data_IF_867188478421
#
_entry.id   IF_867188478421
#
_cell.length_a   1.000
_cell.length_b   1.000
_cell.length_c   1.000
_cell.angle_alpha   90.00
_cell.angle_beta   90.00
_cell.angle_gamma   90.00
#
_symmetry.space_group_name_H-M   'P 1'
#
loop_
_entity.id
_entity.type
_entity.pdbx_description
1 polymer ?
#
# COMPACT_ATOMS: atom_id res chain seq x y z
N UNK A 1 -74.96 17.48 -17.79
CA UNK A 1 -74.76 15.85 -17.34
C UNK A 1 -74.00 15.95 -16.44
N UNK A 2 -74.28 16.38 -15.20
CA UNK A 2 -74.10 15.08 -14.18
C UNK A 2 -73.35 14.68 -13.23
N UNK A 3 -73.12 14.79 -12.49
CA UNK A 3 -72.33 14.92 -11.02
C UNK A 3 -72.30 12.91 -10.77
N UNK A 4 -70.96 12.39 -10.75
CA UNK A 4 -70.60 11.40 -9.56
C UNK A 4 -69.96 11.65 -8.88
N UNK A 5 -69.86 11.57 -7.82
CA UNK A 5 -68.95 11.27 -6.53
C UNK A 5 -69.27 9.94 -6.53
N UNK A 6 -68.76 8.80 -6.20
CA UNK A 6 -68.38 7.70 -5.23
C UNK A 6 -67.06 7.05 -4.71
N UNK A 7 -67.14 7.79 -3.05
CA UNK A 7 -65.92 6.82 -2.59
C UNK A 7 -65.91 5.60 -2.02
N UNK A 8 -65.28 5.05 -1.68
CA UNK A 8 -65.17 4.07 -0.46
C UNK A 8 -64.10 2.87 0.11
N UNK A 9 -62.60 3.59 0.80
CA UNK A 9 -62.33 2.57 1.38
C UNK A 9 -61.19 1.12 1.22
N UNK A 10 -60.06 1.64 1.35
CA UNK A 10 -59.27 0.42 1.49
C UNK A 10 -58.04 0.74 2.84
N UNK A 11 -58.20 -0.56 3.46
CA UNK A 11 -57.63 -0.53 5.18
C UNK A 11 -56.24 -0.47 5.17
N UNK A 12 -56.48 -0.30 6.21
CA UNK A 12 -54.82 -0.09 7.41
C UNK A 12 -54.60 -1.24 7.37
N UNK A 13 -53.26 -1.73 6.50
CA UNK A 13 -52.49 -2.68 6.85
C UNK A 13 -50.73 -1.92 6.98
N UNK A 14 -50.55 -1.10 7.77
CA UNK A 14 -49.13 -0.93 8.17
C UNK A 14 -48.25 -2.46 8.45
N UNK A 15 -47.77 -2.62 7.17
CA UNK A 15 -46.45 -3.87 7.66
C UNK A 15 -45.40 -3.48 7.77
N UNK A 16 -45.17 -3.02 9.28
CA UNK A 16 -43.77 -2.80 10.25
C UNK A 16 -43.18 -3.90 9.71
N UNK A 17 -41.72 -2.94 8.72
CA UNK A 17 -41.20 -3.26 8.18
C UNK A 17 -39.94 -3.48 9.66
N UNK A 18 -39.27 -4.54 9.65
CA UNK A 18 -38.28 -4.29 11.38
C UNK A 18 -36.99 -3.68 10.26
N UNK A 19 -36.66 -2.41 11.99
CA UNK A 19 -35.08 -2.02 11.21
C UNK A 19 -33.91 -2.56 10.82
N UNK A 20 -33.17 -2.08 10.00
CA UNK A 20 -32.42 -2.87 9.11
C UNK A 20 -31.43 -1.89 9.94
N UNK A 21 -30.93 -2.48 11.70
CA UNK A 21 -29.31 -2.16 11.88
C UNK A 21 -28.80 -3.06 12.23
N UNK A 22 -29.10 -4.39 12.15
CA UNK A 22 -28.19 -5.43 12.03
C UNK A 22 -27.46 -6.23 11.25
N UNK A 23 -27.45 -5.47 9.77
CA UNK A 23 -27.08 -6.31 8.24
C UNK A 23 -25.68 -5.21 7.70
N UNK A 24 -25.32 -4.26 8.34
CA UNK A 24 -23.93 -3.46 8.23
C UNK A 24 -23.01 -3.81 8.09
N UNK A 25 -22.49 -4.36 9.56
CA UNK A 25 -21.33 -4.96 10.02
C UNK A 25 -20.69 -6.29 9.10
N UNK A 26 -22.02 -7.45 8.94
CA UNK A 26 -21.61 -8.46 7.95
C UNK A 26 -21.35 -8.14 6.94
N UNK A 27 -22.24 -7.34 6.09
CA UNK A 27 -21.80 -6.82 4.94
C UNK A 27 -20.25 -6.52 4.76
N UNK A 28 -20.08 -5.62 5.65
CA UNK A 28 -18.58 -5.24 5.74
C UNK A 28 -17.83 -5.76 5.29
N UNK A 29 -17.74 -7.11 6.64
CA UNK A 29 -16.92 -8.40 6.88
C UNK A 29 -16.65 -9.06 5.79
N UNK A 30 -17.74 -9.20 5.01
CA UNK A 30 -17.82 -10.56 3.63
C UNK A 30 -17.08 -9.95 2.98
N UNK A 31 -16.94 -8.31 2.43
CA UNK A 31 -16.51 -7.51 1.72
C UNK A 31 -15.25 -7.47 1.89
N UNK A 32 -14.49 -7.14 3.15
CA UNK A 32 -12.87 -7.29 3.69
C UNK A 32 -12.48 -8.17 3.12
N UNK A 33 -13.08 -9.60 3.51
CA UNK A 33 -13.02 -10.88 3.87
C UNK A 33 -12.30 -11.28 1.87
N UNK A 34 -13.58 -11.08 1.07
CA UNK A 34 -13.20 -11.51 -0.28
C UNK A 34 -12.62 -10.41 -1.30
N UNK A 35 -12.54 -9.18 -0.32
CA UNK A 35 -11.26 -8.35 -0.87
C UNK A 35 -9.75 -8.92 0.03
N UNK A 36 -9.62 -9.37 1.01
CA UNK A 36 -8.30 -10.35 1.29
C UNK A 36 -8.05 -11.07 0.53
N UNK A 37 -8.78 -12.11 0.21
CA UNK A 37 -8.23 -13.40 -0.34
C UNK A 37 -7.74 -13.24 -2.28
N UNK A 38 -8.27 -12.28 -3.01
CA UNK A 38 -8.55 -11.69 -4.29
C UNK A 38 -6.69 -11.29 -4.10
N UNK A 39 -6.03 -10.52 -3.39
CA UNK A 39 -4.60 -9.92 -3.51
C UNK A 39 -3.44 -11.15 -3.39
N UNK A 40 -4.16 -12.12 -2.58
CA UNK A 40 -2.93 -12.66 -2.30
C UNK A 40 -2.28 -13.60 -3.26
N UNK A 41 -3.42 -14.41 -3.72
CA UNK A 41 -2.42 -15.34 -4.95
C UNK A 41 -1.25 -15.05 -5.92
N UNK A 42 -1.53 -13.91 -6.48
CA UNK A 42 -0.72 -13.40 -7.43
C UNK A 42 0.67 -12.44 -6.71
N UNK A 43 0.75 -12.04 -5.48
CA UNK A 43 1.70 -11.12 -5.09
C UNK A 43 3.05 -11.65 -5.37
N UNK A 44 3.66 -11.02 -6.10
CA UNK A 44 5.18 -10.95 -6.47
C UNK A 44 6.36 -11.10 -5.27
N UNK A 45 6.87 -12.16 -4.85
CA UNK A 45 7.72 -12.27 -3.51
C UNK A 45 8.29 -11.27 -2.59
N UNK A 46 8.32 -10.58 -3.58
CA UNK A 46 9.30 -9.25 -2.78
C UNK A 46 8.20 -8.20 -2.38
N UNK A 47 6.95 -8.27 -2.31
CA UNK A 47 5.74 -7.29 -1.87
C UNK A 47 5.38 -8.30 -0.70
N UNK A 48 4.47 -7.50 0.58
CA UNK A 48 3.97 -7.33 1.42
C UNK A 48 2.58 -6.61 1.18
N UNK A 49 1.72 -7.39 1.05
CA UNK A 49 -0.06 -6.12 0.74
C UNK A 49 -0.27 -5.63 2.51
N UNK A 50 -0.50 -4.64 2.56
CA UNK A 50 -0.41 -3.87 3.94
C UNK A 50 -1.71 -3.40 4.05
N UNK A 51 -2.42 -1.97 4.48
CA UNK A 51 -3.66 -1.94 4.58
C UNK A 51 -4.01 -1.07 3.82
N UNK A 52 -5.56 -1.15 3.51
CA UNK A 52 -6.75 -0.22 2.25
C UNK A 52 -6.17 0.97 2.61
N UNK A 53 -6.36 1.64 1.15
CA UNK A 53 -6.08 3.04 1.15
C UNK A 53 -6.50 3.76 0.65
N UNK A 54 -7.41 4.88 0.97
CA UNK A 54 -8.50 5.45 0.34
C UNK A 54 -7.90 6.19 -1.01
N UNK A 55 -8.69 6.47 -2.23
CA UNK A 55 -8.49 6.94 -3.28
C UNK A 55 -8.23 8.80 -3.06
N UNK A 56 -8.57 9.12 -2.19
CA UNK A 56 -9.14 10.61 -1.87
C UNK A 56 -7.62 10.77 -0.80
N UNK A 57 -6.73 10.10 -0.32
CA UNK A 57 -5.39 10.37 0.38
C UNK A 57 -4.36 9.58 -0.06
N UNK A 58 -4.31 9.00 -1.69
CA UNK A 58 -2.99 9.15 -2.41
C UNK A 58 -2.10 10.28 -2.28
N UNK A 59 -0.53 10.13 -2.52
CA UNK A 59 0.14 11.11 -2.57
C UNK A 59 1.54 10.38 -3.14
N UNK A 60 2.43 11.41 -3.36
CA UNK A 60 3.73 10.80 -3.90
C UNK A 60 4.47 9.55 -3.16
N UNK A 61 5.18 8.60 -4.10
CA UNK A 61 5.95 7.75 -3.16
C UNK A 61 5.22 6.61 -2.69
N UNK A 62 3.94 6.94 -2.78
CA UNK A 62 2.62 5.69 -2.23
C UNK A 62 3.51 4.52 -3.14
N UNK A 63 3.81 3.53 -2.61
CA UNK A 63 3.74 1.87 -3.49
C UNK A 63 2.13 0.91 -3.11
N UNK A 64 2.05 0.74 -4.28
CA UNK A 64 0.24 0.34 -4.26
C UNK A 64 -0.13 -0.66 -4.68
N UNK A 65 -0.75 -1.93 -4.22
CA UNK A 65 -1.36 -2.44 -5.55
C UNK A 65 -2.78 -1.87 -5.46
N UNK A 66 -3.09 -1.59 -6.84
CA UNK A 66 -3.92 -1.56 -7.25
C UNK A 66 -4.89 -2.32 -8.24
N UNK A 67 -6.14 -2.75 -7.60
CA UNK A 67 -7.08 -3.80 -8.06
C UNK A 67 -8.15 -3.33 -8.76
N UNK A 68 -8.54 -4.29 -10.11
CA UNK A 68 -9.98 -4.03 -10.12
C UNK A 68 -10.16 -5.42 -10.59
N UNK A 69 -11.86 -5.56 -10.72
CA UNK A 69 -12.57 -6.10 -10.60
C UNK A 69 -14.21 -6.56 -11.60
N UNK A 70 -14.39 -5.23 -12.19
CA UNK A 70 -15.31 -4.88 -13.14
C UNK A 70 -15.82 -5.63 -14.26
N UNK A 71 -14.97 -5.36 -15.23
CA UNK A 71 -14.88 -5.58 -16.27
C UNK A 71 -13.98 -6.87 -16.98
N UNK A 72 -13.00 -6.62 -16.02
CA UNK A 72 -11.89 -7.39 -16.18
C UNK A 72 -11.31 -7.43 -14.66
N UNK A 73 -10.68 -8.62 -14.53
CA UNK A 73 -10.15 -9.17 -12.96
C UNK A 73 -8.30 -8.85 -13.22
N UNK A 74 -7.41 -8.58 -12.08
CA UNK A 74 -5.75 -7.88 -12.45
C UNK A 74 -5.56 -6.84 -11.30
N UNK A 75 -4.96 -6.83 -11.25
CA UNK A 75 -3.82 -6.02 -10.16
C UNK A 75 -2.75 -5.36 -10.75
N UNK A 76 -2.40 -3.87 -10.48
CA UNK A 76 -1.20 -2.96 -10.97
C UNK A 76 -0.42 -3.11 -9.89
N UNK A 77 0.86 -3.73 -9.48
CA UNK A 77 1.93 -2.81 -8.60
C UNK A 77 2.40 -1.29 -9.10
N UNK A 78 2.01 -0.02 -8.39
CA UNK A 78 2.73 1.04 -8.86
C UNK A 78 3.57 1.92 -7.97
N UNK A 79 4.08 2.61 -8.03
CA UNK A 79 4.58 3.26 -7.30
C UNK A 79 3.63 4.80 -7.90
N UNK A 80 3.52 5.95 -7.30
CA UNK A 80 2.54 6.60 -7.69
C UNK A 80 3.60 8.08 -7.37
N UNK A 81 3.81 8.62 -8.72
CA UNK A 81 5.04 9.93 -8.79
C UNK A 81 4.36 11.17 -8.68
N UNK A 82 2.69 10.84 -8.78
CA UNK A 82 1.89 12.59 -8.81
C UNK A 82 0.50 12.79 -9.61
N UNK A 83 0.10 13.58 -9.35
CA UNK A 83 -1.19 14.22 -10.08
C UNK A 83 -1.09 15.12 -11.38
N UNK A 84 -1.44 15.25 -12.40
CA UNK A 84 -1.51 16.23 -13.51
C UNK A 84 -2.84 17.19 -12.85
N UNK A 85 -2.79 18.43 -13.85
CA UNK A 85 -3.89 19.25 -13.98
C UNK A 85 -4.53 18.50 -15.36
N UNK A 86 -5.91 19.43 -15.18
CA UNK A 86 -6.93 19.13 -15.77
C UNK A 86 -6.97 20.00 -17.62
N UNK A 87 -5.66 20.58 -17.56
CA UNK A 87 -5.24 21.71 -18.63
C UNK A 87 -5.11 21.17 -20.01
N UNK A 88 -4.79 20.15 -19.69
CA UNK A 88 -4.30 19.29 -20.49
C UNK A 88 -4.92 18.36 -20.72
N UNK A 89 -4.61 17.68 -22.11
CA UNK A 89 -5.31 15.64 -22.31
C UNK A 89 -4.45 15.21 -22.20
N UNK A 90 -4.70 14.00 -21.41
CA UNK A 90 -4.05 12.76 -20.94
C UNK A 90 -3.01 12.67 -19.98
N UNK A 91 -3.78 13.99 -19.22
CA UNK A 91 -1.93 14.09 -18.18
C UNK A 91 -0.73 14.41 -19.28
N UNK A 92 -1.10 15.24 -20.43
CA UNK A 92 0.24 15.37 -20.98
C UNK A 92 0.97 16.91 -20.33
N UNK A 93 0.29 17.74 -19.63
CA UNK A 93 0.80 18.41 -18.59
C UNK A 93 1.81 17.95 -17.86
N UNK A 94 1.91 16.95 -17.48
CA UNK A 94 2.88 16.04 -16.25
C UNK A 94 2.28 16.42 -15.05
N UNK A 95 3.16 16.24 -13.70
CA UNK A 95 3.04 15.72 -12.34
C UNK A 95 3.05 17.61 -12.30
N UNK A 96 1.86 18.68 -11.89
CA UNK A 96 1.56 19.37 -10.77
C UNK A 96 1.28 19.13 -9.40
N UNK A 97 0.59 18.31 -9.02
CA UNK A 97 0.70 17.93 -7.15
C UNK A 97 1.34 16.72 -7.03
N UNK A 98 1.48 16.52 -5.77
CA UNK A 98 2.27 15.71 -4.74
C UNK A 98 1.28 14.60 -3.92
N UNK A 99 -0.16 15.14 -4.02
CA UNK A 99 -1.15 14.53 -3.66
C UNK A 99 -2.56 15.18 -3.99
N UNK A 100 -3.47 13.88 -3.71
CA UNK A 100 -4.88 14.20 -4.31
C UNK A 100 -5.58 15.30 -2.81
N UNK A 101 -5.11 15.40 -1.86
CA UNK A 101 -5.55 16.34 -0.61
C UNK A 101 -5.13 17.69 -1.46
N UNK A 102 -3.83 17.76 -1.91
CA UNK A 102 -3.46 19.40 -2.56
C UNK A 102 -3.96 19.96 -3.48
N UNK A 103 -4.56 18.35 -4.41
CA UNK A 103 -5.95 19.27 -5.30
C UNK A 103 -6.74 19.44 -4.81
N UNK A 104 -7.59 19.21 -3.82
CA UNK A 104 -8.58 19.52 -3.17
C UNK A 104 -8.42 21.13 -2.43
N UNK A 105 -7.60 21.00 -1.86
CA UNK A 105 -6.50 22.50 -1.22
C UNK A 105 -6.53 23.18 -2.04
N UNK A 106 -6.07 23.61 -3.78
CA UNK A 106 -6.06 24.34 -4.55
C UNK A 106 -7.46 24.66 -5.40
N UNK A 107 -8.41 23.44 -5.37
CA UNK A 107 -9.39 23.72 -6.22
C UNK A 107 -10.65 24.23 -5.24
N UNK A 108 -11.14 25.47 -5.40
CA UNK A 108 -11.79 26.05 -4.83
C UNK A 108 -13.50 25.19 -4.34
N UNK A 109 -13.92 24.79 -3.47
CA UNK A 109 -15.30 24.01 -3.69
C UNK A 109 -14.93 22.10 -3.33
N UNK A 110 -14.04 21.92 -3.88
CA UNK A 110 -13.86 20.58 -4.20
C UNK A 110 -13.28 19.64 -2.38
N UNK A 111 -13.51 18.57 -1.86
CA UNK A 111 -13.80 17.65 -1.27
C UNK A 111 -13.40 16.18 -1.04
N UNK A 112 -13.94 15.97 -2.66
CA UNK A 112 -13.77 14.56 -2.54
C UNK A 112 -13.22 14.19 -4.21
N UNK A 113 -13.12 13.43 -4.59
CA UNK A 113 -13.02 12.84 -5.94
C UNK A 113 -14.06 13.04 -6.70
N UNK A 114 -15.80 12.70 -6.60
CA UNK A 114 -17.54 12.88 -7.34
C UNK A 114 -17.52 14.79 -7.75
N UNK A 115 -16.61 15.59 -6.57
CA UNK A 115 -16.37 16.87 -6.89
C UNK A 115 -15.62 17.62 -7.62
N UNK A 116 -14.06 17.13 -7.71
CA UNK A 116 -12.95 16.65 -8.12
C UNK A 116 -13.40 16.57 -9.78
N UNK A 117 -14.16 15.20 -10.12
CA UNK A 117 -14.61 14.92 -11.94
C UNK A 117 -15.66 16.23 -12.10
N UNK A 118 -16.78 16.61 -11.18
CA UNK A 118 -17.85 17.14 -11.16
C UNK A 118 -17.32 18.94 -11.93
N UNK A 119 -15.86 19.17 -11.33
CA UNK A 119 -15.38 20.59 -11.40
C UNK A 119 -14.13 20.23 -12.63
N UNK A 120 -14.02 19.07 -13.22
CA UNK A 120 -13.31 18.92 -14.19
C UNK A 120 -14.04 18.81 -15.45
N UNK A 121 -14.92 19.51 -15.33
CA UNK A 121 -16.41 19.33 -17.01
C UNK A 121 -15.79 20.70 -17.85
N UNK A 122 -14.87 20.49 -18.51
CA UNK A 122 -14.70 21.26 -19.87
C UNK A 122 -15.47 20.06 -20.86
N UNK A 123 -16.28 19.49 -20.18
CA UNK A 123 -17.15 18.44 -21.01
C UNK A 123 -16.02 17.60 -22.33
N UNK A 124 -14.49 17.65 -22.58
CA UNK A 124 -13.95 17.08 -23.47
C UNK A 124 -13.11 15.97 -22.71
N UNK A 125 -13.15 14.78 -23.72
CA UNK A 125 -12.35 13.87 -23.13
C UNK A 125 -11.27 14.16 -23.46
N UNK A 126 -10.37 12.80 -22.34
CA UNK A 126 -8.93 13.36 -21.92
C UNK A 126 -8.98 14.49 -20.92
N UNK A 127 -9.78 15.39 -20.39
CA UNK A 127 -9.40 16.10 -19.56
C UNK A 127 -9.79 16.21 -18.22
N UNK A 128 -8.93 15.46 -17.44
CA UNK A 128 -9.09 15.24 -16.34
C UNK A 128 -7.72 15.23 -15.51
N UNK A 129 -7.93 15.30 -14.21
CA UNK A 129 -6.99 14.61 -12.82
C UNK A 129 -6.61 13.09 -13.41
N UNK A 130 -4.82 13.34 -13.96
CA UNK A 130 -4.83 11.55 -13.73
C UNK A 130 -3.43 11.53 -12.40
N UNK A 131 -3.52 10.29 -12.40
CA UNK A 131 -2.64 9.92 -11.46
C UNK A 131 -1.36 9.23 -11.72
N UNK A 132 -0.15 9.84 -11.82
CA UNK A 132 0.94 9.54 -13.10
C UNK A 132 1.87 8.65 -11.90
N UNK A 133 1.86 7.41 -12.43
CA UNK A 133 2.33 5.94 -11.67
C UNK A 133 3.56 5.69 -12.47
N UNK A 134 4.56 4.91 -11.99
CA UNK A 134 5.54 3.93 -12.38
C UNK A 134 5.09 2.75 -11.81
N UNK A 135 5.12 1.74 -13.16
CA UNK A 135 5.02 -0.02 -12.61
C UNK A 135 6.57 0.08 -12.05
N UNK A 136 6.08 -1.12 -10.68
CA UNK A 136 7.08 -1.52 -10.60
C UNK A 136 7.01 -3.29 -10.17
N UNK A 137 6.00 -3.85 -10.77
CA UNK A 137 5.96 -5.28 -10.97
C UNK A 137 7.46 -5.80 -11.54
N UNK A 138 8.04 -6.75 -10.52
CA UNK A 138 9.02 -7.12 -10.73
C UNK A 138 8.86 -8.39 -12.22
N UNK A 139 7.65 -8.76 -12.71
CA UNK A 139 7.36 -9.86 -13.63
C UNK A 139 6.79 -9.15 -14.77
N UNK A 140 6.62 -7.83 -14.90
CA UNK A 140 6.05 -7.13 -15.93
C UNK A 140 6.56 -6.74 -16.80
N UNK A 141 6.42 -6.99 -18.19
CA UNK A 141 6.81 -6.47 -19.59
C UNK A 141 7.57 -5.10 -19.26
N UNK A 142 6.53 -4.28 -18.72
CA UNK A 142 6.79 -2.93 -18.79
C UNK A 142 7.27 -2.04 -17.89
N UNK A 143 8.07 -2.89 -16.93
CA UNK A 143 8.93 -3.06 -15.77
C UNK A 143 9.25 -1.59 -15.60
N UNK A 144 9.46 -0.38 -14.53
CA UNK A 144 9.49 0.66 -14.27
C UNK A 144 9.26 1.71 -15.58
N UNK A 145 8.20 1.71 -16.66
CA UNK A 145 7.66 2.58 -17.31
C UNK A 145 6.74 3.45 -16.41
N UNK A 146 6.89 4.86 -16.95
CA UNK A 146 6.01 6.05 -16.21
C UNK A 146 4.87 6.40 -17.01
N UNK A 147 3.57 6.26 -16.45
CA UNK A 147 2.57 7.42 -17.28
C UNK A 147 1.02 7.37 -16.39
N UNK A 148 0.65 8.97 -17.34
CA UNK A 148 -0.74 8.43 -16.65
C UNK A 148 -1.88 7.85 -16.76
N UNK A 149 -1.89 6.70 -16.24
CA UNK A 149 -2.56 5.74 -16.75
C UNK A 149 -4.58 5.40 -15.66
N UNK A 150 -4.50 6.42 -14.66
CA UNK A 150 -5.35 6.51 -13.66
C UNK A 150 -5.87 7.50 -13.75
N UNK A 151 -7.65 7.96 -14.21
CA UNK A 151 -8.27 9.02 -14.00
C UNK A 151 -9.69 8.85 -12.99
N UNK A 152 -10.18 10.21 -12.80
CA UNK A 152 -11.12 9.67 -12.02
C UNK A 152 -12.42 9.25 -13.08
N UNK A 153 -13.27 8.94 -12.30
CA UNK A 153 -14.59 7.92 -13.74
C UNK A 153 -15.63 7.91 -12.49
N UNK A 154 -16.86 8.81 -11.97
CA UNK A 154 -18.19 7.72 -11.54
C UNK A 154 -17.55 8.25 -9.75
N UNK A 155 -16.47 9.39 -9.69
CA UNK A 155 -16.09 9.65 -8.26
C UNK A 155 -15.17 9.11 -7.60
N UNK A 156 -14.25 8.00 -8.10
CA UNK A 156 -13.15 6.71 -8.18
C UNK A 156 -12.31 7.23 -8.83
N UNK A 157 -11.04 6.07 -8.78
CA UNK A 157 -10.18 6.07 -9.71
C UNK A 157 -10.01 4.99 -10.76
N UNK A 158 -9.81 5.21 -12.13
CA UNK A 158 -10.24 4.18 -12.74
C UNK A 158 -8.87 4.15 -13.59
N UNK A 159 -8.73 2.87 -14.51
CA UNK A 159 -8.22 2.57 -15.70
C UNK A 159 -8.91 1.93 -16.73
N UNK A 160 -7.99 2.06 -18.13
CA UNK A 160 -8.10 1.39 -18.93
C UNK A 160 -9.44 1.80 -19.92
N UNK A 161 -10.14 1.70 -20.57
CA UNK A 161 -11.45 2.67 -21.68
C UNK A 161 -12.95 1.86 -21.02
N UNK A 162 -12.60 0.95 -20.01
CA UNK A 162 -13.81 0.63 -19.43
C UNK A 162 -14.13 1.19 -18.11
N UNK A 163 -13.36 2.17 -17.92
CA UNK A 163 -13.25 2.72 -16.42
C UNK A 163 -13.57 1.78 -15.60
N UNK A 164 -12.74 0.36 -15.74
CA UNK A 164 -12.16 -0.17 -14.56
C UNK A 164 -12.12 0.61 -12.83
N UNK A 165 -12.94 0.63 -11.62
CA UNK A 165 -12.79 1.16 -10.45
C UNK A 165 -11.73 0.46 -9.29
N UNK A 166 -10.33 1.36 -9.22
CA UNK A 166 -9.80 1.12 -8.50
C UNK A 166 -10.45 0.47 -6.90
N UNK A 167 -9.13 -0.72 -6.34
CA UNK A 167 -9.40 -0.65 -4.86
C UNK A 167 -7.75 -0.51 -4.41
N UNK A 168 -7.70 0.10 -3.63
CA UNK A 168 -6.03 0.41 -3.28
C UNK A 168 -4.99 -0.18 -2.05
N UNK A 169 -4.53 -0.90 -1.76
CA UNK A 169 -3.68 -1.29 -0.63
C UNK A 169 -2.20 -1.24 -0.52
N UNK A 170 -1.85 -0.74 0.37
CA UNK A 170 -0.03 -0.32 0.71
C UNK A 170 0.59 -1.74 0.19
N UNK A 171 1.70 -1.25 -0.49
CA UNK A 171 2.41 -2.55 -0.65
C UNK A 171 3.99 -2.25 0.39
N UNK A 172 4.31 -3.06 1.06
CA UNK A 172 5.20 -2.99 1.84
C UNK A 172 6.48 -4.26 1.29
N UNK A 173 7.73 -3.33 1.35
CA UNK A 173 8.91 -4.16 0.67
C UNK A 173 9.13 -5.46 1.93
N UNK A 174 9.62 -6.74 1.34
CA UNK A 174 9.90 -7.40 2.62
C UNK A 174 11.52 -7.13 2.67
N UNK A 175 11.85 -7.15 3.81
CA UNK A 175 12.98 -7.04 4.27
C UNK A 175 13.66 -8.11 3.44
N UNK A 176 15.29 -7.38 2.54
CA UNK A 176 15.85 -8.78 2.19
C UNK A 176 16.53 -9.41 2.96
N UNK A 177 15.86 -10.82 3.17
CA UNK A 177 17.14 -11.32 4.14
C UNK A 177 18.50 -11.21 3.51
N UNK A 178 19.35 -10.63 4.37
CA UNK A 178 20.66 -10.76 4.30
C UNK A 178 20.94 -12.03 4.56
N UNK A 179 21.84 -12.54 3.34
CA UNK A 179 22.22 -13.99 3.16
C UNK A 179 23.61 -14.22 4.30
N UNK A 180 23.75 -14.30 5.35
CA UNK A 180 25.03 -14.01 6.38
C UNK A 180 26.12 -14.25 5.30
N UNK A 181 26.70 -12.75 5.35
CA UNK A 181 28.02 -12.91 4.62
C UNK A 181 29.04 -13.38 5.09
N UNK A 182 29.17 -14.92 4.39
CA UNK A 182 30.10 -15.58 4.70
C UNK A 182 31.91 -14.80 4.80
N UNK A 183 31.77 -14.39 6.21
CA UNK A 183 33.07 -14.51 6.55
C UNK A 183 33.99 -14.78 5.90
N UNK A 184 34.39 -14.88 4.95
CA UNK A 184 36.03 -15.66 4.63
C UNK A 184 36.52 -15.35 5.45
N UNK A 185 37.07 -15.88 6.13
CA UNK A 185 37.95 -15.12 7.64
C UNK A 185 39.73 -15.84 6.56
N UNK A 186 40.43 -14.84 6.42
CA UNK A 186 41.59 -15.20 5.98
C UNK A 186 42.34 -16.09 6.46
N UNK A 187 42.77 -16.77 5.27
CA UNK A 187 43.47 -17.93 5.90
C UNK A 187 44.94 -17.86 6.54
N UNK A 188 44.97 -17.34 7.69
CA UNK A 188 46.64 -17.35 7.93
C UNK A 188 47.36 -18.58 8.05
N UNK A 189 47.67 -18.98 7.60
CA UNK A 189 48.35 -19.93 7.31
C UNK A 189 49.76 -19.96 7.98
N UNK A 190 49.81 -20.68 9.36
CA UNK A 190 50.43 -20.80 10.60
C UNK A 190 51.44 -21.46 10.17
N UNK A 191 52.94 -21.22 9.67
CA UNK A 191 54.12 -21.44 9.22
C UNK A 191 54.36 -22.20 10.72
N UNK A 192 54.71 -23.31 10.74
CA UNK A 192 55.14 -24.09 12.09
C UNK A 192 56.76 -23.84 12.30
N UNK A 193 57.43 -22.81 12.94
CA UNK A 193 58.42 -22.72 13.58
C UNK A 193 59.01 -23.44 14.49
N UNK A 194 59.43 -24.74 14.03
CA UNK A 194 60.41 -25.66 15.08
C UNK A 194 61.32 -25.06 15.81
N UNK A 195 61.01 -24.90 17.14
CA UNK A 195 62.00 -24.01 17.97
C UNK A 195 62.62 -25.48 18.91
N UNK A 196 63.81 -26.05 18.74
CA UNK A 196 64.42 -27.28 19.31
C UNK A 196 64.35 -26.61 20.92
N UNK A 197 64.33 -28.14 21.99
CA UNK A 197 64.99 -28.49 23.01
C UNK A 197 65.58 -27.69 23.65
N UNK A 198 65.54 -26.98 25.26
CA UNK A 198 66.43 -27.57 26.18
C UNK A 198 65.20 -27.34 26.98
N UNK A 199 65.83 -28.64 28.03
CA UNK A 199 65.74 -29.02 29.78
C UNK A 199 66.22 -28.72 30.32
N UNK A 200 65.48 -28.05 31.27
CA UNK A 200 65.91 -28.44 32.94
C UNK A 200 65.17 -28.10 34.16
N UNK A 201 64.70 -29.28 35.07
CA UNK A 201 63.59 -29.33 36.28
C UNK A 201 64.63 -28.24 37.24
N UNK A 202 63.84 -27.62 37.81
CA UNK A 202 64.39 -27.89 39.39
C UNK A 202 63.24 -26.56 40.06
N UNK A 203 62.79 -26.82 41.01
CA UNK A 203 61.88 -25.82 41.70
C UNK A 203 62.20 -24.23 42.22
N UNK A 204 61.26 -23.98 42.58
CA UNK A 204 61.69 -22.38 43.34
C UNK A 204 61.06 -22.78 45.01
N UNK A 205 61.76 -22.80 46.29
CA UNK A 205 62.14 -22.56 47.54
C UNK A 205 60.43 -21.83 47.87
N UNK A 206 60.12 -22.60 49.05
CA UNK A 206 58.84 -21.74 50.06
C UNK A 206 59.83 -20.13 50.20
N UNK A 207 59.09 -19.70 50.53
CA UNK A 207 59.24 -18.60 51.64
C UNK A 207 57.79 -18.13 52.07
N UNK A 208 58.00 -18.51 53.49
CA UNK A 208 56.51 -18.75 54.73
C UNK A 208 57.17 -17.31 55.46
N UNK A 209 56.53 -15.73 55.37
CA UNK A 209 56.43 -15.36 56.04
C UNK A 209 55.07 -14.48 56.09
N UNK A 210 54.79 -14.60 57.20
CA UNK A 210 53.18 -14.27 58.06
C UNK A 210 53.03 -12.53 57.60
N UNK A 211 51.51 -12.36 58.73
CA UNK A 211 51.03 -11.50 58.62
C UNK A 211 50.43 -10.32 58.07
N UNK A 212 49.15 -9.67 58.04
CA UNK A 212 48.38 -9.47 59.20
C UNK A 212 47.11 -9.38 59.06
N UNK A 213 46.57 -9.79 59.64
CA UNK A 213 45.49 -9.45 60.52
C UNK A 213 43.42 -9.56 60.07
N UNK A 214 42.80 -10.40 60.38
CA UNK A 214 41.53 -10.36 60.07
C UNK A 214 40.58 -9.67 61.03
N UNK A 215 39.49 -9.20 60.26
CA UNK A 215 38.69 -8.67 60.76
C UNK A 215 37.81 -9.30 62.33
N UNK A 216 37.21 -8.67 63.09
CA UNK A 216 36.13 -9.53 63.81
C UNK A 216 35.71 -8.73 65.33
N UNK A 217 35.13 -7.57 64.89
CA UNK A 217 34.24 -7.45 66.23
C UNK A 217 34.64 -6.69 67.34
#
# INVERSE_FOLDING_TARGET
>A
MTLKLLGMTHNNGSKLMPSNEETEPYFQMKLIKELNEDFRKDTPPDFRIGKIVRGNTLKRGMKLSASYSKVNEGTDYIEVLGFTGNDQKYGEGGVKYNSVQEIFRVTRGVSNLKQLEQHDNKNEYGYHHYMVARDIDPTSTVKGETGAWYYIFEGRWSRGSGAEPLSFRELNFAPKKEEPVQNKRPYTSRRSVRSSKMSRRYAPFRDNSRRNTRRGR
#
